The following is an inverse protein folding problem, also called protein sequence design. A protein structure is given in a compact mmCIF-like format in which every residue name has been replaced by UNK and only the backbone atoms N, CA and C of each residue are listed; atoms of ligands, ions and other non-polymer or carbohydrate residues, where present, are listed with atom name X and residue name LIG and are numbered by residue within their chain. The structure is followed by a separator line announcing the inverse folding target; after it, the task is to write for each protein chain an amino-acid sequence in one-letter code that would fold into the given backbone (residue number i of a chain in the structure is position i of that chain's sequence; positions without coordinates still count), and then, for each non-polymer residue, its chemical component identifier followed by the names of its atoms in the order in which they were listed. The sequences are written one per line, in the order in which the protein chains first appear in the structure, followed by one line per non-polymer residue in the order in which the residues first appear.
data_IF_412529425021
#
_entry.id   IF_412529425021
#
_cell.length_a   1.000
_cell.length_b   1.000
_cell.length_c   1.000
_cell.angle_alpha   90.00
_cell.angle_beta   90.00
_cell.angle_gamma   90.00
#
_symmetry.space_group_name_H-M   'P 1'
#
loop_
_entity.id
_entity.type
_entity.pdbx_description
1 polymer ?
#
# COMPACT_ATOMS: atom_id res chain seq x y z
N UNK A 1 -56.34 45.89 39.67
CA UNK A 1 -57.26 45.71 38.51
C UNK A 1 -57.18 44.20 38.19
N UNK A 2 -58.48 43.72 38.49
CA UNK A 2 -58.61 42.24 38.45
C UNK A 2 -58.25 42.00 36.72
N UNK A 3 -58.35 41.06 36.14
CA UNK A 3 -58.30 40.71 34.91
C UNK A 3 -60.03 40.15 34.67
N UNK A 4 -60.57 40.36 33.59
CA UNK A 4 -62.08 40.30 32.95
C UNK A 4 -62.08 39.06 32.58
N UNK A 5 -63.42 38.42 32.56
CA UNK A 5 -63.60 37.21 32.10
C UNK A 5 -63.57 36.56 30.89
N UNK A 6 -62.95 37.84 30.01
CA UNK A 6 -62.92 37.50 28.77
C UNK A 6 -61.31 37.59 28.71
N UNK A 7 -60.56 37.95 29.33
CA UNK A 7 -59.00 37.67 29.66
C UNK A 7 -58.76 35.99 29.68
N UNK A 8 -59.54 35.52 30.51
CA UNK A 8 -58.97 34.11 30.80
C UNK A 8 -59.84 33.35 29.61
N UNK A 9 -60.75 33.31 28.93
CA UNK A 9 -60.91 32.73 27.54
C UNK A 9 -60.01 32.68 26.15
N UNK A 10 -59.11 33.59 26.31
CA UNK A 10 -58.37 33.38 25.12
C UNK A 10 -57.04 32.54 25.67
N UNK A 11 -56.75 32.29 26.87
CA UNK A 11 -55.34 31.91 27.23
C UNK A 11 -55.99 30.04 27.31
N UNK A 12 -57.06 29.41 26.77
CA UNK A 12 -57.92 27.98 26.97
C UNK A 12 -57.41 27.63 25.47
N UNK A 13 -56.90 28.00 24.70
CA UNK A 13 -56.87 27.87 22.48
C UNK A 13 -55.57 27.93 21.83
N UNK A 14 -54.62 27.59 23.12
CA UNK A 14 -53.44 26.95 22.38
C UNK A 14 -53.08 25.18 22.77
N UNK A 15 -53.48 25.27 21.52
CA UNK A 15 -53.64 23.53 21.19
C UNK A 15 -52.00 22.95 21.78
N UNK A 16 -52.29 21.57 21.92
CA UNK A 16 -51.12 20.82 22.61
C UNK A 16 -50.12 20.42 21.54
N UNK A 17 -50.82 20.71 20.02
CA UNK A 17 -49.56 20.79 18.83
C UNK A 17 -48.44 20.89 18.65
N UNK A 18 -47.73 22.22 19.71
CA UNK A 18 -47.26 23.18 19.02
C UNK A 18 -45.82 22.95 19.75
N UNK A 19 -45.68 21.93 20.60
CA UNK A 19 -44.25 21.73 21.57
C UNK A 19 -43.71 20.58 20.55
N UNK A 20 -44.43 19.50 19.67
CA UNK A 20 -43.60 18.65 19.19
C UNK A 20 -42.82 19.08 17.89
N UNK A 21 -43.37 20.00 17.53
CA UNK A 21 -42.58 20.79 16.26
C UNK A 21 -40.96 20.82 15.70
N UNK A 22 -40.22 21.11 16.91
CA UNK A 22 -39.17 21.32 16.65
C UNK A 22 -37.53 20.14 16.80
N UNK A 23 -38.57 19.14 17.48
CA UNK A 23 -37.37 17.68 17.60
C UNK A 23 -37.52 16.88 16.15
N UNK A 24 -39.51 16.72 15.67
CA UNK A 24 -39.17 16.27 14.28
C UNK A 24 -38.69 17.09 12.91
N UNK A 25 -39.06 18.08 12.86
CA UNK A 25 -37.70 19.17 11.61
C UNK A 25 -36.46 19.24 12.22
N UNK A 26 -35.79 18.93 13.27
CA UNK A 26 -34.61 18.28 13.97
C UNK A 26 -34.22 16.99 13.27
N UNK A 27 -34.78 16.45 13.25
CA UNK A 27 -34.81 14.49 13.30
C UNK A 27 -34.78 14.37 11.05
N UNK A 28 -36.04 15.32 11.09
CA UNK A 28 -36.18 14.99 9.53
C UNK A 28 -35.30 16.35 8.92
N UNK A 29 -34.37 16.76 9.01
CA UNK A 29 -33.21 17.71 8.85
C UNK A 29 -31.77 16.88 9.14
N UNK A 30 -32.04 16.03 10.23
CA UNK A 30 -30.77 15.13 10.14
C UNK A 30 -30.92 13.61 8.73
N UNK A 31 -32.23 13.43 8.69
CA UNK A 31 -32.50 12.55 8.04
C UNK A 31 -32.19 12.46 6.76
N UNK A 32 -32.41 13.98 6.31
CA UNK A 32 -32.28 14.69 4.76
C UNK A 32 -31.12 14.68 4.43
N UNK A 33 -30.01 15.25 5.37
CA UNK A 33 -28.75 15.71 5.24
C UNK A 33 -28.30 14.62 5.40
N UNK A 34 -28.42 13.35 5.85
CA UNK A 34 -27.50 12.48 5.81
C UNK A 34 -27.80 11.36 4.84
N UNK A 35 -29.22 11.30 3.88
CA UNK A 35 -29.72 10.91 2.65
C UNK A 35 -28.93 11.62 1.71
N UNK A 36 -28.40 12.94 2.04
CA UNK A 36 -28.25 13.68 0.66
C UNK A 36 -26.43 13.16 0.66
N UNK A 37 -25.87 12.97 2.25
CA UNK A 37 -24.48 12.73 2.36
C UNK A 37 -24.40 11.14 1.51
N UNK A 38 -25.04 10.56 1.52
CA UNK A 38 -25.33 9.25 1.81
C UNK A 38 -25.74 9.19 -0.28
N UNK A 39 -26.77 10.07 -0.37
CA UNK A 39 -26.46 10.08 -2.17
C UNK A 39 -25.37 11.09 -2.88
N UNK A 40 -24.44 11.71 -2.15
CA UNK A 40 -23.10 12.03 -2.61
C UNK A 40 -22.26 10.71 -3.00
N UNK A 41 -22.18 9.96 -1.81
CA UNK A 41 -21.70 8.96 -1.93
C UNK A 41 -21.50 8.37 -2.84
N UNK A 42 -22.41 7.70 -3.32
CA UNK A 42 -23.15 6.60 -4.27
C UNK A 42 -23.36 7.01 -5.66
N UNK A 43 -23.77 8.19 -5.73
CA UNK A 43 -24.60 8.98 -6.87
C UNK A 43 -23.71 10.20 -7.92
N UNK A 44 -23.13 10.80 -6.63
CA UNK A 44 -22.63 12.21 -7.17
C UNK A 44 -23.34 13.36 -7.79
N UNK A 45 -23.02 14.79 -7.61
CA UNK A 45 -24.03 15.20 -7.77
C UNK A 45 -23.14 15.86 -8.94
N UNK A 46 -24.05 16.17 -10.44
CA UNK A 46 -23.22 16.68 -11.52
C UNK A 46 -22.34 17.42 -11.71
N UNK A 47 -21.89 18.34 -10.80
CA UNK A 47 -20.63 18.94 -9.90
C UNK A 47 -19.17 18.00 -9.92
N UNK A 48 -19.75 16.77 -9.31
CA UNK A 48 -19.36 16.23 -8.39
C UNK A 48 -19.13 14.58 -8.78
N UNK A 49 -19.17 14.22 -9.99
CA UNK A 49 -19.21 12.79 -10.17
C UNK A 49 -17.48 12.08 -10.00
N UNK A 50 -16.55 12.70 -10.23
CA UNK A 50 -15.38 11.59 -10.30
C UNK A 50 -14.84 11.61 -9.07
N UNK A 51 -14.90 12.54 -8.04
CA UNK A 51 -14.46 12.05 -6.79
C UNK A 51 -15.33 11.31 -5.64
N UNK A 52 -16.77 10.83 -5.68
CA UNK A 52 -16.91 9.52 -5.34
C UNK A 52 -16.89 8.12 -6.18
N UNK A 53 -16.69 8.60 -7.71
CA UNK A 53 -16.36 7.27 -8.05
C UNK A 53 -15.04 6.60 -7.89
N UNK A 54 -13.98 7.83 -7.42
CA UNK A 54 -12.92 7.18 -7.51
C UNK A 54 -12.58 6.37 -5.98
N UNK A 55 -13.20 7.59 -4.93
CA UNK A 55 -13.53 6.52 -3.66
C UNK A 55 -14.12 5.22 -3.68
N UNK A 56 -15.58 4.93 -4.48
CA UNK A 56 -15.90 3.89 -4.60
C UNK A 56 -14.99 2.64 -5.00
N UNK A 57 -14.31 3.04 -6.36
CA UNK A 57 -13.20 2.12 -6.69
C UNK A 57 -12.11 1.78 -5.85
N UNK A 58 -11.21 2.67 -4.93
CA UNK A 58 -10.97 2.31 -3.28
C UNK A 58 -11.49 1.19 -2.52
N UNK A 59 -12.76 1.74 -2.60
CA UNK A 59 -13.64 0.82 -1.66
C UNK A 59 -13.98 -0.60 -1.72
N UNK A 60 -14.23 -0.75 -3.53
CA UNK A 60 -14.37 -2.08 -3.86
C UNK A 60 -12.86 -3.09 -3.95
N UNK A 61 -12.13 -2.05 -4.39
CA UNK A 61 -10.39 -3.25 -4.23
C UNK A 61 -10.61 -3.19 -2.69
N UNK A 62 -10.48 -2.52 -1.74
CA UNK A 62 -10.31 -2.84 -0.43
C UNK A 62 -11.29 -4.39 -0.23
N UNK A 63 -12.69 -4.09 -0.50
CA UNK A 63 -13.87 -5.19 -0.10
C UNK A 63 -13.44 -6.77 -0.86
N UNK A 64 -13.14 -6.32 -2.25
CA UNK A 64 -12.41 -7.52 -2.97
C UNK A 64 -10.98 -8.03 -1.99
N UNK A 65 -10.29 -7.57 -1.46
CA UNK A 65 -8.93 -7.73 -1.05
C UNK A 65 -9.55 -8.77 0.47
N UNK A 66 -10.36 -7.72 1.16
CA UNK A 66 -11.27 -9.28 2.20
C UNK A 66 -11.48 -10.39 1.83
N UNK A 67 -12.48 -10.34 0.77
CA UNK A 67 -13.41 -11.02 0.45
C UNK A 67 -12.55 -12.21 0.01
N UNK A 68 -10.98 -12.10 -0.48
CA UNK A 68 -10.24 -13.25 -0.81
C UNK A 68 -9.58 -13.87 0.23
N UNK A 69 -9.81 -13.16 1.46
CA UNK A 69 -9.00 -13.71 2.58
C UNK A 69 -7.82 -13.11 3.12
N UNK A 70 -7.80 -12.06 2.63
CA UNK A 70 -6.98 -11.02 3.52
C UNK A 70 -7.50 -10.74 4.90
N UNK A 71 -6.89 -11.41 5.99
CA UNK A 71 -7.44 -11.49 7.37
C UNK A 71 -6.50 -9.97 7.71
N UNK A 72 -7.80 -9.43 8.22
CA UNK A 72 -7.66 -7.83 8.73
C UNK A 72 -7.04 -7.50 10.33
N UNK A 73 -6.93 -9.13 10.57
CA UNK A 73 -6.40 -9.10 12.27
C UNK A 73 -4.99 -9.85 12.23
N UNK A 74 -4.78 -9.93 10.83
CA UNK A 74 -3.03 -10.30 11.26
C UNK A 74 -2.14 -8.71 11.46
N UNK A 75 -0.84 -9.06 11.92
CA UNK A 75 -0.59 -7.51 12.17
C UNK A 75 0.31 -6.98 10.83
N UNK A 76 0.44 -5.91 10.13
CA UNK A 76 0.73 -5.38 9.20
C UNK A 76 1.67 -5.89 8.61
N UNK A 77 2.82 -6.16 9.17
CA UNK A 77 3.91 -7.15 8.53
C UNK A 77 3.74 -8.23 7.93
N UNK A 78 2.79 -9.02 8.93
CA UNK A 78 2.43 -10.52 8.26
C UNK A 78 1.41 -10.07 7.01
N UNK A 79 0.39 -9.03 6.78
CA UNK A 79 -0.32 -8.92 5.99
C UNK A 79 0.64 -8.67 4.75
N UNK A 80 1.23 -7.84 4.47
CA UNK A 80 2.07 -7.14 3.89
C UNK A 80 3.37 -8.45 3.09
N UNK A 81 3.48 -8.81 4.43
CA UNK A 81 4.37 -10.28 3.87
C UNK A 81 3.54 -11.37 3.11
N UNK A 82 1.94 -11.71 3.67
CA UNK A 82 1.55 -12.64 2.90
C UNK A 82 1.20 -12.21 1.70
N UNK A 83 0.48 -11.09 1.14
CA UNK A 83 0.21 -9.94 -0.06
C UNK A 83 1.55 -9.54 -0.79
N UNK A 84 2.49 -8.92 -0.27
CA UNK A 84 3.33 -8.51 -0.91
C UNK A 84 4.17 -9.84 -1.57
N UNK A 85 3.85 -11.35 -0.80
CA UNK A 85 4.37 -12.29 -1.73
C UNK A 85 3.53 -12.69 -2.92
N UNK A 86 2.38 -12.45 -2.72
CA UNK A 86 1.28 -12.49 -4.07
C UNK A 86 1.86 -11.79 -4.76
N UNK A 87 1.56 -10.56 -4.39
CA UNK A 87 1.73 -9.84 -5.69
C UNK A 87 3.32 -9.40 -5.62
N UNK A 88 4.26 -10.01 -5.47
CA UNK A 88 5.88 -10.31 -5.83
C UNK A 88 5.91 -11.26 -6.20
N UNK A 89 5.55 -12.18 -7.08
CA UNK A 89 5.32 -13.57 -7.75
C UNK A 89 5.78 -13.25 -9.24
N UNK A 90 5.51 -12.13 -9.22
CA UNK A 90 5.86 -11.50 -10.92
C UNK A 90 6.61 -10.61 -11.37
N UNK A 91 7.10 -10.86 -11.95
CA UNK A 91 8.64 -9.60 -12.26
C UNK A 91 7.93 -8.10 -12.71
N UNK A 92 8.66 -7.30 -11.38
CA UNK A 92 7.91 -5.83 -11.97
C UNK A 92 7.95 -5.42 -13.26
N UNK A 93 9.09 -6.16 -14.38
CA UNK A 93 9.32 -5.33 -15.54
C UNK A 93 8.58 -5.71 -16.74
N UNK A 94 7.44 -6.60 -16.15
CA UNK A 94 6.52 -7.18 -17.60
C UNK A 94 5.44 -6.77 -17.24
N UNK A 95 4.51 -5.72 -15.66
CA UNK A 95 3.28 -5.53 -15.48
C UNK A 95 3.40 -4.53 -14.77
N UNK A 96 3.25 -3.19 -15.51
CA UNK A 96 3.45 -1.57 -15.88
C UNK A 96 1.85 -1.83 -15.28
N UNK A 97 1.05 -2.28 -15.44
CA UNK A 97 -0.08 -2.19 -14.94
C UNK A 97 -0.43 -1.99 -13.31
N UNK A 98 0.81 -2.80 -12.51
CA UNK A 98 0.52 -2.39 -11.15
C UNK A 98 0.51 -1.57 -10.74
N UNK A 99 1.90 -0.58 -11.41
CA UNK A 99 1.81 0.63 -10.94
C UNK A 99 0.24 1.61 -10.91
N UNK A 100 0.00 0.92 -11.96
CA UNK A 100 -1.99 1.43 -11.97
C UNK A 100 -2.79 1.21 -10.74
N UNK A 101 -2.88 -0.50 -10.52
CA UNK A 101 -3.69 -0.85 -9.28
C UNK A 101 -3.43 -0.45 -8.52
N UNK A 102 -1.85 -0.10 -8.25
CA UNK A 102 -1.30 0.08 -6.53
C UNK A 102 -1.94 1.52 -5.60
N UNK A 103 -2.27 2.01 -6.74
CA UNK A 103 -3.17 3.29 -6.39
C UNK A 103 -4.06 3.37 -5.44
N UNK A 104 -4.91 2.13 -5.93
CA UNK A 104 -6.22 1.77 -5.31
C UNK A 104 -6.55 0.75 -4.47
N UNK A 105 -5.18 -0.37 -3.96
CA UNK A 105 -4.92 -0.65 -3.17
C UNK A 105 -4.49 -0.41 -1.89
N UNK A 106 -5.33 -0.82 -0.99
CA UNK A 106 -5.13 -0.30 0.60
C UNK A 106 -5.10 -1.77 1.82
N UNK A 107 -4.34 -1.36 2.28
CA UNK A 107 -3.58 -2.80 3.18
C UNK A 107 -4.21 -2.74 4.37
N UNK A 108 -5.16 -1.53 5.01
CA UNK A 108 -5.94 -1.30 6.05
C UNK A 108 -6.87 -0.33 6.16
N UNK A 109 -8.01 -0.62 6.90
CA UNK A 109 -8.81 0.39 7.08
C UNK A 109 -8.29 1.45 7.57
N UNK A 110 -7.24 1.66 8.43
CA UNK A 110 -7.12 3.53 8.80
C UNK A 110 -6.54 4.06 7.61
N UNK A 111 -5.75 3.70 7.28
CA UNK A 111 -4.67 4.26 5.34
C UNK A 111 -5.85 4.35 4.50
N UNK A 112 -7.16 3.66 4.34
CA UNK A 112 -7.98 3.79 3.67
C UNK A 112 -9.40 4.77 3.90
N UNK A 113 -9.71 4.77 4.66
CA UNK A 113 -10.37 5.77 5.83
C UNK A 113 -9.99 7.31 5.51
N UNK A 114 -8.34 7.42 5.86
CA UNK A 114 -8.01 8.69 5.92
C UNK A 114 -7.70 9.39 4.72
N UNK A 115 -6.98 8.48 3.67
CA UNK A 115 -7.22 9.09 2.35
C UNK A 115 -8.07 9.05 1.59
N UNK A 116 -9.06 8.78 2.00
CA UNK A 116 -10.77 8.93 1.09
C UNK A 116 -11.19 9.94 2.03
N UNK A 117 -11.15 10.41 3.09
CA UNK A 117 -11.23 11.87 3.82
C UNK A 117 -10.53 12.84 3.10
N UNK A 118 -8.99 12.50 3.03
CA UNK A 118 -8.19 13.63 2.16
C UNK A 118 -8.90 13.82 1.01
N UNK A 119 -9.06 12.48 0.34
CA UNK A 119 -9.31 12.93 -1.31
C UNK A 119 -10.83 13.59 -1.50
N UNK A 120 -11.88 13.25 -0.48
CA UNK A 120 -13.15 13.83 -0.78
C UNK A 120 -13.10 15.45 -0.55
N UNK A 121 -11.79 16.01 0.75
CA UNK A 121 -11.58 17.12 0.95
C UNK A 121 -11.42 18.20 -0.53
N UNK A 122 -9.54 17.26 -1.16
CA UNK A 122 -9.20 18.24 -1.72
C UNK A 122 -10.62 17.62 -3.24
N UNK A 123 -11.51 17.01 -3.59
CA UNK A 123 -11.92 16.66 -4.79
C UNK A 123 -12.68 17.66 -4.65
N UNK A 124 -13.81 18.16 -3.66
CA UNK A 124 -14.85 19.23 -3.57
C UNK A 124 -14.28 20.30 -3.80
N UNK A 125 -13.11 20.75 -3.98
CA UNK A 125 -12.25 21.79 -4.60
C UNK A 125 -11.68 21.67 -5.60
N UNK A 126 -11.25 20.57 -6.16
CA UNK A 126 -10.30 20.69 -7.66
C UNK A 126 -11.56 20.31 -8.66
N UNK A 127 -12.73 19.13 -8.49
CA UNK A 127 -12.87 18.44 -9.20
C UNK A 127 -14.10 19.48 -10.40
N UNK A 128 -14.70 20.81 -9.35
CA UNK A 128 -14.80 22.20 -10.17
C UNK A 128 -14.36 22.47 -11.13
N UNK A 129 -12.83 22.84 -10.62
CA UNK A 129 -12.22 23.61 -11.39
C UNK A 129 -11.71 22.89 -12.80
N UNK A 130 -11.27 22.03 -12.31
CA UNK A 130 -10.27 21.09 -13.25
C UNK A 130 -11.60 20.20 -14.90
N UNK A 131 -12.51 20.18 -14.18
CA UNK A 131 -13.42 19.30 -14.59
C UNK A 131 -13.15 18.04 -15.00
N UNK A 132 -14.25 17.23 -14.99
CA UNK A 132 -13.75 15.78 -15.05
C UNK A 132 -12.45 15.09 -15.48
N UNK A 133 -12.20 15.19 -16.74
CA UNK A 133 -11.55 14.46 -17.41
C UNK A 133 -9.88 14.81 -16.80
N UNK A 134 -9.87 16.09 -16.82
CA UNK A 134 -8.64 16.87 -16.02
C UNK A 134 -7.98 16.29 -14.70
N UNK A 135 -9.33 16.10 -13.74
CA UNK A 135 -8.94 15.89 -12.40
C UNK A 135 -8.90 14.45 -12.52
N UNK A 136 -9.77 13.55 -13.30
CA UNK A 136 -8.91 11.73 -13.04
C UNK A 136 -7.71 11.84 -13.78
N UNK A 137 -7.00 12.68 -14.54
CA UNK A 137 -6.46 12.70 -15.44
C UNK A 137 -4.85 12.63 -14.13
N UNK A 138 -5.12 14.10 -13.80
CA UNK A 138 -4.13 14.21 -12.69
C UNK A 138 -4.41 13.30 -11.73
N UNK A 139 -5.18 13.02 -10.95
CA UNK A 139 -5.31 11.92 -9.75
C UNK A 139 -4.04 10.62 -10.32
N UNK A 140 -4.67 10.30 -11.40
CA UNK A 140 -4.18 8.84 -12.18
C UNK A 140 -2.21 9.17 -12.44
N UNK A 141 -2.10 10.52 -13.07
CA UNK A 141 -0.46 10.44 -13.68
C UNK A 141 0.09 10.79 -12.44
N UNK A 142 -0.60 11.74 -10.83
CA UNK A 142 0.41 11.83 -9.74
C UNK A 142 0.67 10.20 -9.51
N UNK A 143 -0.31 10.16 -9.44
CA UNK A 143 -0.20 8.62 -8.63
C UNK A 143 0.85 7.43 -9.64
N UNK A 144 0.99 7.53 -10.75
CA UNK A 144 1.73 6.62 -11.44
C UNK A 144 2.96 7.29 -11.31
N UNK A 145 3.30 8.39 -11.46
CA UNK A 145 4.80 9.48 -10.90
C UNK A 145 5.21 8.70 -9.33
N UNK A 146 4.53 8.79 -8.15
CA UNK A 146 4.74 8.14 -7.35
C UNK A 146 4.78 7.53 -7.33
N UNK A 147 3.90 6.26 -7.46
CA UNK A 147 4.61 4.65 -7.58
C UNK A 147 5.53 4.26 -8.44
N UNK A 148 6.18 5.04 -9.50
CA UNK A 148 7.66 5.32 -10.17
C UNK A 148 8.77 5.55 -9.41
N UNK A 149 8.45 6.97 -8.64
CA UNK A 149 9.35 7.36 -7.92
C UNK A 149 9.72 6.81 -6.43
N UNK A 150 8.71 5.57 -6.17
CA UNK A 150 9.09 4.81 -5.03
C UNK A 150 9.76 4.08 -5.46
N UNK A 151 9.68 3.10 -6.79
CA UNK A 151 10.24 1.66 -7.04
C UNK A 151 11.83 2.28 -7.55
N UNK A 152 12.22 3.89 -7.59
CA UNK A 152 13.21 4.47 -8.03
C UNK A 152 13.68 4.82 -6.53
N UNK A 153 13.06 5.14 -5.97
CA UNK A 153 14.16 5.43 -4.43
C UNK A 153 14.56 4.02 -3.49
N UNK A 154 13.28 3.47 -3.51
CA UNK A 154 13.51 1.92 -2.80
C UNK A 154 12.92 0.90 -3.49
N UNK A 155 14.10 0.21 -4.41
CA UNK A 155 13.74 -1.09 -5.27
C UNK A 155 13.77 -2.05 -4.73
N UNK A 156 12.82 -2.26 -3.71
CA UNK A 156 12.07 -3.15 -3.58
C UNK A 156 10.97 -3.05 -2.35
N UNK A 157 10.55 -2.32 -2.20
CA UNK A 157 9.38 -1.52 -1.93
C UNK A 157 8.27 -1.17 -2.97
N UNK A 158 6.97 -1.76 -2.58
CA UNK A 158 5.84 -1.72 -3.26
C UNK A 158 4.90 -0.37 -2.91
N UNK A 159 4.81 0.99 -3.22
CA UNK A 159 3.91 1.53 -3.24
C UNK A 159 2.28 1.28 -3.26
N UNK A 160 1.72 1.00 -2.01
CA UNK A 160 0.34 0.49 -1.88
C UNK A 160 -0.70 2.04 -1.42
N UNK A 161 -1.30 1.93 -2.27
CA UNK A 161 -2.05 3.17 -1.38
C UNK A 161 -2.23 4.47 -2.61
N UNK A 162 -3.40 5.27 -2.13
CA UNK A 162 -3.88 6.47 -3.10
C UNK A 162 -2.72 7.71 -2.51
N UNK A 163 -1.96 7.74 -1.67
CA UNK A 163 -1.32 8.62 -0.94
C UNK A 163 -0.64 9.35 -2.01
N UNK A 164 -0.15 8.82 -2.95
CA UNK A 164 0.95 9.56 -3.68
C UNK A 164 0.18 10.32 -4.96
N UNK A 165 -1.06 9.86 -5.10
CA UNK A 165 -2.01 10.42 -5.83
C UNK A 165 -2.63 11.76 -5.65
N UNK A 166 -3.26 11.27 -4.31
CA UNK A 166 -3.70 12.68 -3.52
C UNK A 166 -2.80 13.78 -3.09
N UNK A 167 -1.55 13.48 -2.78
CA UNK A 167 -0.29 14.17 -2.80
C UNK A 167 -0.55 14.98 -3.83
N UNK A 168 -0.50 14.44 -5.01
CA UNK A 168 -0.43 15.23 -6.25
C UNK A 168 -1.71 16.14 -6.55
N UNK A 169 -2.66 15.77 -5.93
CA UNK A 169 -3.91 16.59 -6.24
C UNK A 169 -3.74 17.91 -5.74
N UNK A 170 -3.32 17.81 -4.24
CA UNK A 170 -2.94 18.92 -3.13
C UNK A 170 -1.62 19.24 -3.75
N UNK A 171 -0.76 19.04 -4.68
CA UNK A 171 0.22 19.97 -5.42
C UNK A 171 -0.19 20.80 -6.70
N UNK A 172 -1.36 19.91 -7.49
CA UNK A 172 -2.06 20.78 -8.45
C UNK A 172 -2.59 21.84 -8.01
N UNK A 173 -3.36 21.47 -6.85
CA UNK A 173 -3.91 22.44 -5.98
C UNK A 173 -3.63 24.05 -5.20
N UNK A 174 -1.88 23.59 -5.10
CA UNK A 174 -1.20 24.68 -4.72
C UNK A 174 -0.36 25.32 -6.10
N UNK A 175 -0.35 24.69 -7.11
CA UNK A 175 -0.13 25.51 -8.63
C UNK A 175 -1.09 26.88 -8.80
N UNK A 176 -2.69 25.99 -8.80
CA UNK A 176 -3.72 26.85 -9.05
C UNK A 176 -3.64 27.65 -8.11
N UNK A 177 -3.23 27.82 -6.94
CA UNK A 177 -3.22 28.92 -6.11
C UNK A 177 -2.28 30.01 -6.26
N UNK A 178 -0.97 29.49 -6.47
CA UNK A 178 -0.18 30.37 -7.03
C UNK A 178 -0.24 31.41 -7.98
N UNK A 179 -1.20 30.81 -8.72
CA UNK A 179 -2.00 31.50 -9.71
C UNK A 179 -3.15 32.56 -10.03
N UNK A 180 -3.99 32.75 -8.61
CA UNK A 180 -4.49 33.04 -7.98
C UNK A 180 -5.82 32.67 -8.47
N UNK A 181 -6.55 31.36 -9.04
CA UNK A 181 -7.43 30.91 -9.70
C UNK A 181 -8.39 30.57 -8.85
N UNK A 182 -8.04 30.40 -7.51
CA UNK A 182 -9.41 29.74 -6.17
C UNK A 182 -9.44 31.34 -5.21
N UNK A 183 -10.89 31.76 -5.23
CA UNK A 183 -10.81 33.12 -4.89
C UNK A 183 -12.26 32.72 -3.45
N UNK A 184 -12.83 31.75 -3.44
CA UNK A 184 -13.83 31.86 -2.73
C UNK A 184 -13.97 30.42 -1.63
N UNK A 185 -12.76 29.86 -1.11
CA UNK A 185 -12.34 29.06 -0.36
C UNK A 185 -12.44 28.87 1.21
N UNK A 186 -12.93 28.63 1.67
CA UNK A 186 -12.38 28.16 3.33
C UNK A 186 -11.47 27.43 3.44
N UNK A 187 -10.29 28.46 3.86
CA UNK A 187 -8.83 28.13 3.58
C UNK A 187 -8.71 27.16 5.20
N UNK A 188 -9.14 27.65 5.99
CA UNK A 188 -9.01 27.22 7.58
C UNK A 188 -8.77 25.77 7.61
N UNK A 189 -10.63 25.71 7.02
CA UNK A 189 -10.63 23.97 7.02
C UNK A 189 -9.75 23.38 5.85
N UNK A 190 -9.26 23.74 4.59
CA UNK A 190 -8.68 22.96 3.48
C UNK A 190 -7.34 22.81 4.62
N UNK A 191 -6.90 24.08 5.31
CA UNK A 191 -5.60 23.51 5.92
C UNK A 191 -5.09 22.44 7.23
N UNK A 192 -6.71 22.87 7.82
CA UNK A 192 -6.37 21.65 9.40
C UNK A 192 -5.97 20.37 7.67
N UNK A 193 -7.55 20.06 7.05
CA UNK A 193 -7.15 18.74 6.07
C UNK A 193 -5.86 18.58 5.66
N UNK A 194 -5.16 19.71 5.25
CA UNK A 194 -4.18 19.09 4.58
C UNK A 194 -2.98 19.33 5.93
N UNK A 195 -2.80 20.08 7.12
CA UNK A 195 -2.09 19.41 8.09
C UNK A 195 -2.38 17.88 8.90
N UNK A 196 -3.81 17.81 8.60
CA UNK A 196 -3.61 16.38 9.34
C UNK A 196 -3.40 15.27 8.57
N UNK A 197 -3.40 15.54 6.97
CA UNK A 197 -3.22 14.45 6.18
C UNK A 197 -1.30 14.56 6.04
N UNK A 198 -0.48 15.46 6.62
CA UNK A 198 0.63 15.39 6.40
C UNK A 198 1.33 14.67 7.90
N UNK A 199 0.64 15.18 8.71
CA UNK A 199 0.79 14.66 9.95
C UNK A 199 0.53 13.13 9.80
N UNK A 200 -0.18 12.58 9.65
CA UNK A 200 -0.58 11.15 9.10
C UNK A 200 -0.02 10.64 8.20
N UNK A 201 1.01 11.00 7.10
CA UNK A 201 1.95 10.67 6.21
C UNK A 201 3.45 10.33 7.17
N UNK A 202 3.88 11.50 7.83
CA UNK A 202 4.72 11.92 8.88
C UNK A 202 4.49 10.37 9.78
N UNK A 203 3.40 10.18 10.16
CA UNK A 203 3.35 9.12 11.56
C UNK A 203 3.64 7.53 10.73
N UNK A 204 2.75 7.56 9.23
CA UNK A 204 3.11 6.26 8.75
C UNK A 204 4.32 5.95 8.03
N UNK A 205 5.19 6.83 7.71
CA UNK A 205 6.58 7.23 7.70
C UNK A 205 7.38 6.65 8.97
N UNK A 206 6.98 6.78 9.70
CA UNK A 206 7.68 6.89 11.60
C UNK A 206 7.57 5.30 11.53
N UNK A 207 6.18 4.71 11.48
CA UNK A 207 5.95 3.92 12.60
C UNK A 207 5.38 2.36 11.62
N UNK A 208 5.49 3.02 10.18
CA UNK A 208 4.95 1.57 9.22
C UNK A 208 5.68 2.09 7.66
N UNK A 209 7.19 2.25 7.82
CA UNK A 209 8.52 2.36 6.74
C UNK A 209 7.13 2.78 5.71
N UNK A 210 6.02 4.01 5.78
CA UNK A 210 5.48 3.87 4.86
C UNK A 210 6.23 5.08 3.24
N UNK A 211 6.08 5.21 2.28
CA UNK A 211 6.44 5.57 1.34
C UNK A 211 6.05 6.96 0.90
N UNK A 212 7.14 7.31 1.47
CA UNK A 212 7.56 9.51 1.46
C UNK A 212 8.02 9.68 -0.05
N UNK A 213 9.01 8.64 -0.47
CA UNK A 213 9.36 8.85 -1.80
C UNK A 213 7.75 9.30 -2.90
N UNK A 214 6.97 8.00 -2.73
CA UNK A 214 5.64 8.19 -3.64
C UNK A 214 4.86 9.46 -3.28
N UNK A 215 4.64 9.99 -2.34
CA UNK A 215 3.83 11.72 -1.36
C UNK A 215 4.60 12.30 -2.51
N UNK A 216 5.89 12.34 -2.54
CA UNK A 216 6.69 13.55 -3.05
C UNK A 216 7.12 13.62 -4.20
N UNK A 217 6.74 12.33 -4.96
CA UNK A 217 6.52 12.33 -6.50
C UNK A 217 5.90 12.85 -7.13
N UNK A 218 4.43 12.15 -6.15
CA UNK A 218 2.97 12.75 -6.66
C UNK A 218 3.02 13.93 -6.72
N UNK A 219 3.35 14.55 -5.01
CA UNK A 219 3.11 16.13 -4.89
C UNK A 219 3.71 16.49 -6.15
N UNK A 220 5.19 16.15 -6.49
CA UNK A 220 6.00 17.16 -7.66
C UNK A 220 5.34 17.00 -8.83
N UNK A 221 4.36 15.74 -9.57
CA UNK A 221 3.85 15.67 -10.45
C UNK A 221 2.66 16.34 -10.52
N UNK A 222 2.04 16.68 -9.64
CA UNK A 222 1.06 17.41 -9.56
C UNK A 222 0.56 18.75 -9.58
N UNK A 223 1.81 19.34 -8.80
CA UNK A 223 2.47 20.57 -9.28
C UNK A 223 2.74 20.98 -10.48
N UNK A 224 3.74 20.20 -11.50
CA UNK A 224 3.75 20.31 -12.90
C UNK A 224 2.35 20.29 -13.67
N UNK A 225 1.49 19.38 -13.40
CA UNK A 225 -0.03 19.06 -13.84
C UNK A 225 -0.70 20.25 -13.91
N UNK A 226 -0.76 20.85 -12.69
CA UNK A 226 -1.62 22.14 -12.02
C UNK A 226 -1.36 23.55 -12.99
N UNK A 227 0.37 23.35 -13.13
CA UNK A 227 0.78 24.77 -13.80
C UNK A 227 0.58 24.71 -15.34
N UNK A 228 0.57 23.10 -15.94
CA UNK A 228 0.75 23.08 -17.34
C UNK A 228 -1.06 23.42 -17.65
N UNK A 229 -2.14 22.78 -16.81
CA UNK A 229 -3.58 23.11 -16.98
C UNK A 229 -4.25 24.68 -16.87
N UNK A 230 -3.12 25.57 -16.02
CA UNK A 230 -3.58 26.79 -16.73
C UNK A 230 -4.03 27.87 -17.51
N UNK A 231 -3.17 27.35 -18.60
CA UNK A 231 -3.42 28.26 -20.09
C UNK A 231 -4.84 27.51 -20.28
N UNK A 232 -5.34 26.77 -20.18
CA UNK A 232 -6.34 25.77 -20.57
C UNK A 232 -8.04 26.47 -19.70
N UNK A 233 -7.57 26.30 -18.42
CA UNK A 233 -8.37 27.15 -17.38
C UNK A 233 -8.89 28.33 -17.11
N UNK A 234 -7.94 29.59 -18.68
CA UNK A 234 -7.97 30.27 -18.30
C UNK A 234 -9.29 30.60 -19.83
N UNK A 235 -8.73 29.64 -20.74
CA UNK A 235 -10.39 29.78 -21.84
C UNK A 235 -10.55 28.35 -21.57
N UNK A 236 -12.18 28.34 -21.10
CA UNK A 236 -12.80 27.19 -20.20
C UNK A 236 -13.59 26.78 -21.83
N UNK A 237 -14.26 28.36 -23.13
CA UNK A 237 -14.92 27.64 -23.84
C UNK A 237 -13.90 27.06 -25.08
N UNK A 238 -12.48 26.86 -24.78
CA UNK A 238 -11.80 26.45 -25.87
C UNK A 238 -11.25 24.63 -25.39
N UNK A 239 -12.46 24.10 -25.98
CA UNK A 239 -12.17 22.38 -26.12
C UNK A 239 -11.18 22.23 -26.36
N UNK A 240 -10.67 22.24 -27.64
CA UNK A 240 -9.01 22.05 -28.36
C UNK A 240 -7.64 22.18 -27.91
N UNK A 241 -7.82 23.29 -26.82
CA UNK A 241 -6.91 23.67 -25.79
C UNK A 241 -6.83 22.86 -24.72
N UNK A 242 -8.18 22.40 -24.13
CA UNK A 242 -8.14 21.47 -23.04
C UNK A 242 -7.64 20.24 -23.46
N UNK A 243 -7.90 20.26 -24.75
CA UNK A 243 -7.67 18.41 -25.29
C UNK A 243 -6.29 18.10 -25.27
N UNK A 244 -5.50 19.32 -25.79
CA UNK A 244 -4.19 19.19 -25.93
C UNK A 244 -3.30 19.72 -25.07
N UNK A 245 -3.55 20.37 -24.36
CA UNK A 245 -2.98 20.41 -22.78
C UNK A 245 -2.97 19.22 -21.57
N UNK A 246 -3.89 18.52 -21.83
CA UNK A 246 -4.48 16.82 -21.43
C UNK A 246 -3.63 16.16 -21.90
N UNK A 247 -3.28 15.62 -23.12
CA UNK A 247 -2.96 14.81 -23.66
C UNK A 247 -1.47 15.37 -23.80
N UNK A 248 -1.29 16.39 -24.10
CA UNK A 248 0.48 16.74 -24.25
C UNK A 248 1.32 16.48 -22.74
N UNK A 249 0.65 16.92 -21.35
CA UNK A 249 0.62 16.16 -20.01
C UNK A 249 0.96 15.12 -19.61
N UNK A 250 -0.15 13.93 -20.04
CA UNK A 250 -0.21 12.70 -20.40
C UNK A 250 1.24 12.13 -20.74
N UNK A 251 1.31 12.44 -22.07
CA UNK A 251 2.36 12.22 -22.76
C UNK A 251 4.31 12.13 -22.02
N UNK A 252 3.95 13.87 -22.12
CA UNK A 252 5.11 14.07 -21.09
C UNK A 252 5.55 13.12 -19.88
N UNK A 253 4.30 13.00 -18.94
CA UNK A 253 4.15 12.57 -17.68
C UNK A 253 4.61 10.78 -17.62
N UNK A 254 4.11 10.23 -18.66
CA UNK A 254 4.21 9.03 -19.46
C UNK A 254 5.65 8.81 -19.52
N UNK A 255 5.66 9.60 -20.67
CA UNK A 255 7.45 8.98 -21.22
C UNK A 255 8.35 9.32 -20.28
N UNK A 256 8.31 10.36 -19.10
CA UNK A 256 8.75 10.77 -17.89
C UNK A 256 9.02 8.76 -17.13
N UNK A 257 7.64 8.71 -16.99
CA UNK A 257 7.63 7.73 -15.94
C UNK A 257 8.01 6.17 -17.03
N UNK A 258 8.09 6.23 -17.80
CA UNK A 258 8.19 5.07 -18.76
C UNK A 258 10.08 5.23 -18.74
N UNK A 259 10.63 6.41 -18.29
CA UNK A 259 11.99 6.50 -19.11
C UNK A 259 12.99 5.65 -17.49
N UNK A 260 11.63 6.40 -16.42
CA UNK A 260 12.69 6.27 -14.94
C UNK A 260 12.84 4.24 -14.95
N UNK A 261 11.11 3.79 -14.97
CA UNK A 261 10.74 2.62 -14.79
C UNK A 261 11.77 1.76 -16.05
N UNK A 262 12.70 2.38 -16.92
CA UNK A 262 12.99 1.44 -17.99
C UNK A 262 14.43 1.21 -17.66
N UNK A 263 14.82 2.44 -16.15
CA UNK A 263 16.48 2.67 -16.05
C UNK A 263 16.55 2.34 -14.02
N UNK A 264 15.33 1.83 -13.64
CA UNK A 264 15.23 0.53 -12.27
C UNK A 264 15.96 -0.33 -12.52
N UNK A 265 16.65 -0.51 -11.54
CA UNK A 265 17.55 -1.85 -11.48
C UNK A 265 16.86 -3.34 -11.84
N UNK A 266 17.40 -4.46 -12.15
CA UNK A 266 16.45 -5.65 -12.04
C UNK A 266 16.66 -6.38 -10.51
N UNK A 267 17.12 -5.46 -9.53
CA UNK A 267 17.70 -6.68 -8.78
C UNK A 267 16.03 -7.44 -7.76
N UNK A 268 15.35 -6.57 -7.92
CA UNK A 268 14.03 -6.99 -7.05
C UNK A 268 13.71 -9.20 -8.42
N UNK A 269 13.65 -8.75 -9.87
CA UNK A 269 13.66 -10.02 -10.39
C UNK A 269 14.98 -10.91 -10.37
N UNK A 270 16.08 -10.26 -10.09
CA UNK A 270 17.15 -11.45 -10.10
C UNK A 270 16.98 -11.85 -8.50
N UNK A 271 16.39 -11.15 -7.48
CA UNK A 271 16.35 -11.73 -6.29
C UNK A 271 15.14 -12.79 -6.24
N UNK A 272 14.37 -12.32 -6.77
CA UNK A 272 13.36 -13.79 -6.85
C UNK A 272 13.76 -14.64 -7.66
N UNK A 273 14.65 -14.77 -8.49
CA UNK A 273 15.16 -15.85 -8.97
C UNK A 273 16.25 -16.46 -8.66
N UNK A 274 16.44 -15.85 -7.90
CA UNK A 274 17.90 -16.49 -6.84
C UNK A 274 16.74 -17.00 -5.61
N UNK A 275 16.19 -16.47 -5.16
CA UNK A 275 15.25 -17.22 -4.31
C UNK A 275 14.37 -18.52 -4.58
N UNK A 276 14.12 -18.46 -5.54
CA UNK A 276 13.51 -19.68 -6.42
C UNK A 276 14.07 -20.59 -6.73
N UNK A 277 15.36 -20.39 -7.03
CA UNK A 277 16.55 -21.65 -6.97
C UNK A 277 17.52 -22.18 -5.74
N UNK A 278 17.33 -20.77 -4.65
CA UNK A 278 17.36 -21.13 -3.54
C UNK A 278 16.67 -22.63 -3.05
N UNK A 279 14.90 -22.58 -3.21
CA UNK A 279 14.36 -22.91 -2.55
C UNK A 279 13.87 -24.35 -3.59
N UNK A 280 14.58 -24.37 -4.63
CA UNK A 280 14.66 -26.16 -5.24
C UNK A 280 16.30 -26.87 -5.01
N UNK A 281 17.24 -25.68 -4.39
CA UNK A 281 17.86 -26.33 -3.82
C UNK A 281 18.03 -26.89 -2.53
N UNK A 282 17.34 -26.35 -2.06
CA UNK A 282 16.70 -26.66 -0.18
C UNK A 282 16.19 -27.82 -0.64
N UNK A 283 14.76 -28.12 -1.24
CA UNK A 283 13.89 -28.91 -1.97
C UNK A 283 14.87 -30.12 -2.26
N UNK A 284 16.36 -30.35 -3.22
CA UNK A 284 16.84 -31.61 -3.74
C UNK A 284 17.70 -31.77 -2.54
N UNK A 285 18.07 -30.81 -1.32
CA UNK A 285 18.67 -31.17 -0.10
C UNK A 285 17.86 -32.07 0.75
N UNK A 286 16.47 -31.96 1.24
CA UNK A 286 15.77 -32.45 1.73
C UNK A 286 15.24 -33.51 1.15
N UNK A 287 15.22 -33.84 -0.24
CA UNK A 287 14.38 -35.03 -0.97
C UNK A 287 15.20 -36.02 -0.85
N UNK A 288 17.16 -35.23 -1.27
CA UNK A 288 17.67 -36.35 -1.14
C UNK A 288 17.81 -37.35 -0.37
N UNK A 289 17.45 -37.51 1.45
CA UNK A 289 17.45 -37.85 2.31
C UNK A 289 15.63 -38.65 2.85
N UNK A 290 14.78 -37.56 2.10
CA UNK A 290 13.39 -38.54 2.59
C UNK A 290 13.19 -39.88 1.57
N UNK A 291 13.54 -39.25 0.64
CA UNK A 291 13.21 -40.45 -0.38
C UNK A 291 13.92 -41.49 -0.30
N UNK A 292 15.21 -41.80 0.43
CA UNK A 292 16.06 -42.51 0.44
C UNK A 292 15.29 -43.57 1.12
N UNK A 293 15.01 -44.94 -0.03
CA UNK A 293 14.27 -46.28 0.27
C UNK A 293 14.78 -47.48 1.24
N UNK A 294 15.97 -47.53 1.01
CA UNK A 294 17.06 -48.55 1.90
C UNK A 294 17.70 -48.37 3.48
N UNK A 295 17.46 -48.37 4.21
CA UNK A 295 17.56 -48.75 5.55
C UNK A 295 18.69 -49.30 6.03
N UNK A 296 19.61 -49.96 5.10
CA UNK A 296 21.04 -50.43 5.07
C UNK A 296 22.37 -49.56 4.90
N UNK A 297 21.77 -48.82 3.32
CA UNK A 297 22.92 -47.68 3.13
C UNK A 297 22.77 -46.86 3.47
N UNK A 298 23.42 -45.45 4.21
CA UNK A 298 23.67 -44.41 4.63
C UNK A 298 22.58 -43.06 3.35
N UNK A 299 21.99 -42.45 4.06
CA UNK A 299 21.15 -41.56 2.63
C UNK A 299 22.40 -40.61 2.08
N UNK A 300 22.65 -40.54 1.24
CA UNK A 300 23.46 -39.60 0.22
C UNK A 300 23.56 -37.68 0.61
N UNK A 301 23.95 -38.13 2.14
CA UNK A 301 24.25 -36.83 2.69
C UNK A 301 25.34 -35.93 1.74
N UNK A 302 26.71 -36.66 1.77
CA UNK A 302 27.56 -35.98 1.24
C UNK A 302 27.89 -36.07 -0.12
N UNK A 303 27.03 -37.07 -0.91
CA UNK A 303 26.81 -36.94 -2.74
C UNK A 303 25.61 -35.74 -3.35
N UNK A 304 24.72 -35.40 -2.42
CA UNK A 304 23.62 -34.44 -2.59
C UNK A 304 23.31 -33.69 -2.11
N UNK A 305 23.08 -34.46 -0.50
CA UNK A 305 22.20 -33.50 0.54
C UNK A 305 23.69 -32.37 0.42
N UNK A 306 24.73 -32.17 1.02
CA UNK A 306 25.24 -30.95 1.43
C UNK A 306 25.99 -30.59 0.03
N UNK A 307 25.88 -31.08 -1.46
CA UNK A 307 26.22 -29.70 -2.65
C UNK A 307 24.76 -29.11 -2.75
N UNK A 308 23.72 -29.75 -2.18
CA UNK A 308 23.03 -29.01 -2.68
C UNK A 308 22.90 -27.43 -1.43
N UNK A 309 22.80 -28.21 -0.10
CA UNK A 309 22.98 -26.74 0.64
C UNK A 309 24.17 -25.54 0.61
N UNK A 310 25.32 -26.03 -0.31
CA UNK A 310 26.49 -24.97 -0.35
C UNK A 310 25.97 -24.66 -2.17
N UNK A 311 25.06 -24.73 -2.70
CA UNK A 311 24.76 -24.47 -3.92
C UNK A 311 23.40 -23.67 -3.30
N UNK A 312 22.46 -23.58 -2.90
CA UNK A 312 21.60 -22.98 -1.45
C UNK A 312 22.35 -21.81 -1.08
N UNK A 313 23.50 -21.50 -0.51
CA UNK A 313 24.48 -20.81 -0.20
C UNK A 313 24.73 -19.80 -1.23
N UNK A 314 25.06 -20.42 -2.20
CA UNK A 314 25.42 -19.30 -3.28
C UNK A 314 24.52 -18.39 -4.12
N UNK A 315 23.13 -19.40 -4.50
CA UNK A 315 22.15 -18.23 -4.04
C UNK A 315 22.10 -17.06 -3.38
N UNK A 316 22.57 -17.09 -1.87
CA UNK A 316 22.02 -16.24 -0.91
C UNK A 316 23.62 -15.08 -1.48
N UNK A 317 24.55 -15.95 -1.64
CA UNK A 317 25.68 -14.89 -2.13
C UNK A 317 25.57 -14.01 -3.71
N UNK A 318 24.46 -14.50 -4.42
CA UNK A 318 24.00 -13.16 -5.56
C UNK A 318 22.97 -12.64 -4.95
N UNK A 319 21.90 -12.61 -3.89
CA UNK A 319 21.39 -11.84 -3.11
C UNK A 319 22.00 -11.10 -2.63
N UNK A 320 22.78 -10.94 -1.98
CA UNK A 320 23.58 -10.50 -1.06
C UNK A 320 24.29 -9.46 -1.76
N UNK A 321 24.65 -9.17 -3.26
CA UNK A 321 25.64 -8.46 -3.96
C UNK A 321 24.12 -7.28 -4.96
N UNK A 322 22.94 -8.14 -4.48
CA UNK A 322 22.13 -6.85 -4.69
C UNK A 322 21.53 -5.72 -3.87
N UNK A 323 20.97 -4.89 -3.77
CA UNK A 323 20.59 -3.59 -3.45
C UNK A 323 18.76 -3.90 -2.97
N UNK A 324 18.81 -4.70 -1.54
CA UNK A 324 17.99 -5.18 -1.12
C UNK A 324 17.63 -4.30 0.55
N UNK A 325 16.33 -4.17 0.27
CA UNK A 325 15.37 -3.57 1.69
C UNK A 325 16.05 -4.47 3.17
N UNK A 326 16.52 -3.52 3.98
CA UNK A 326 17.39 -3.91 5.41
C UNK A 326 16.54 -4.96 5.90
N UNK A 327 15.06 -5.49 5.78
CA UNK A 327 14.27 -6.38 7.00
C UNK A 327 15.02 -7.47 6.05
N UNK A 328 15.00 -7.48 4.45
CA UNK A 328 15.14 -9.03 3.66
C UNK A 328 16.87 -9.71 4.06
N UNK A 329 17.94 -8.25 3.80
CA UNK A 329 18.97 -8.87 4.46
C UNK A 329 19.00 -9.34 5.72
N UNK A 330 18.47 -9.29 6.73
CA UNK A 330 18.45 -9.45 8.05
C UNK A 330 17.59 -10.75 7.47
N UNK A 331 16.71 -11.33 7.17
CA UNK A 331 16.16 -12.66 6.48
C UNK A 331 17.87 -13.62 5.92
N UNK A 332 17.89 -13.13 4.92
CA UNK A 332 19.21 -13.65 4.26
C UNK A 332 20.33 -13.87 5.09
N UNK A 333 20.98 -13.38 6.10
CA UNK A 333 21.91 -13.22 7.20
C UNK A 333 21.29 -14.62 8.19
N UNK A 334 19.61 -14.96 8.26
CA UNK A 334 19.27 -16.41 8.79
C UNK A 334 18.90 -17.34 7.92
N UNK A 335 18.96 -16.98 6.95
CA UNK A 335 18.73 -18.47 5.78
C UNK A 335 20.20 -18.71 5.19
N UNK A 336 21.00 -17.83 5.73
CA UNK A 336 22.58 -18.53 5.69
C UNK A 336 22.94 -19.22 6.71
N UNK A 337 22.86 -19.21 7.93
CA UNK A 337 22.91 -19.61 9.46
C UNK A 337 21.82 -21.02 9.23
N UNK A 338 20.80 -20.88 8.36
CA UNK A 338 20.40 -22.26 8.39
C UNK A 338 20.81 -23.32 7.47
N UNK A 339 21.48 -22.66 5.77
CA UNK A 339 21.95 -23.46 5.29
C UNK A 339 23.50 -24.18 6.15
N UNK A 340 24.05 -23.40 6.62
CA UNK A 340 25.65 -23.91 7.72
C UNK A 340 25.20 -24.78 8.61
N UNK A 341 24.23 -24.60 9.66
CA UNK A 341 23.57 -25.82 10.20
C UNK A 341 22.92 -26.87 9.69
N UNK A 342 22.74 -26.85 8.56
CA UNK A 342 21.91 -28.24 7.60
C UNK A 342 23.27 -28.88 6.83
N UNK A 343 24.28 -27.98 6.69
CA UNK A 343 26.03 -28.67 6.14
C UNK A 343 25.81 -29.56 7.01
N UNK A 344 26.08 -29.09 8.62
CA UNK A 344 26.60 -29.29 9.44
C UNK A 344 26.07 -30.15 10.33
N UNK A 345 25.15 -30.45 10.17
CA UNK A 345 23.99 -31.82 10.28
C UNK A 345 24.05 -32.80 9.28
N UNK A 346 24.56 -32.82 7.92
CA UNK A 346 24.16 -33.62 6.81
C UNK A 346 26.11 -34.16 7.55
N UNK A 347 26.92 -33.62 7.45
CA UNK A 347 28.46 -33.89 8.13
C UNK A 347 27.95 -34.66 9.22
N UNK A 348 27.55 -34.40 10.23
CA UNK A 348 27.23 -35.10 11.15
C UNK A 348 26.74 -36.22 10.98
N UNK A 349 25.87 -36.41 10.79
CA UNK A 349 24.65 -37.50 10.21
C UNK A 349 25.68 -38.34 9.18
N UNK A 350 26.67 -38.14 8.07
CA UNK A 350 27.00 -38.97 7.69
C UNK A 350 28.67 -39.85 8.81
N UNK A 351 29.12 -38.87 9.80
CA UNK A 351 30.21 -39.42 10.25
C UNK A 351 29.62 -40.53 11.20
N UNK A 352 28.16 -40.13 11.76
CA UNK A 352 27.14 -41.14 12.51
C UNK A 352 27.22 -42.01 11.86
N UNK A 353 26.97 -42.56 10.72
CA UNK A 353 26.60 -43.88 10.00
C UNK A 353 27.78 -44.42 10.03
N UNK A 354 29.30 -43.93 9.80
CA UNK A 354 30.51 -44.22 9.48
C UNK A 354 31.18 -44.72 10.38
N UNK A 355 30.55 -44.30 11.58
CA UNK A 355 31.67 -44.85 13.25
C UNK A 355 30.41 -43.94 14.56
N UNK A 356 29.35 -45.11 14.88
CA UNK A 356 29.13 -44.60 16.04
C UNK A 356 29.39 -44.32 17.14
N UNK A 357 29.24 -43.15 18.22
CA UNK A 357 29.74 -42.86 19.05
C UNK A 357 28.79 -41.79 19.56
N UNK A 358 28.78 -42.02 20.74
CA UNK A 358 27.56 -41.05 21.69
C UNK A 358 28.21 -39.53 21.76
N UNK A 359 29.65 -39.18 21.24
CA UNK A 359 29.71 -37.87 21.07
C UNK A 359 29.22 -37.80 20.31
N UNK A 360 28.70 -38.20 19.21
CA UNK A 360 28.64 -37.41 17.59
C UNK A 360 26.78 -37.23 18.18
N UNK A 361 26.72 -38.38 18.78
CA UNK A 361 24.64 -38.08 19.48
C UNK A 361 24.34 -36.51 20.23
N UNK A 362 25.44 -36.52 21.12
CA UNK A 362 25.01 -35.23 21.50
C UNK A 362 25.32 -33.79 20.48
N UNK A 363 25.95 -34.00 19.62
CA UNK A 363 26.26 -32.71 18.39
C UNK A 363 25.02 -33.12 17.53
N UNK A 364 24.57 -33.93 16.94
CA UNK A 364 23.34 -34.02 16.74
C UNK A 364 22.24 -33.08 17.25
N UNK A 365 21.91 -33.75 18.34
CA UNK A 365 20.64 -33.06 19.42
C UNK A 365 21.13 -31.47 19.62
N UNK A 366 22.59 -30.63 19.49
CA UNK A 366 22.91 -29.51 19.42
C UNK A 366 22.63 -28.58 18.18
N UNK A 367 23.17 -29.20 16.98
CA UNK A 367 22.93 -28.87 15.76
C UNK A 367 21.19 -28.77 15.32
N UNK A 368 19.98 -29.52 15.61
CA UNK A 368 18.64 -29.70 15.76
C UNK A 368 18.20 -28.38 16.64
N UNK A 369 19.08 -28.25 17.92
CA UNK A 369 18.49 -27.17 18.82
C UNK A 369 18.11 -26.14 17.97
N UNK A 370 19.97 -25.52 17.51
CA UNK A 370 20.33 -24.17 16.91
C UNK A 370 19.26 -24.21 15.84
N UNK A 371 19.25 -25.57 14.83
CA UNK A 371 18.03 -25.67 13.64
C UNK A 371 16.66 -25.07 13.65
N UNK A 372 16.29 -25.38 14.99
CA UNK A 372 14.95 -24.99 15.73
C UNK A 372 14.73 -24.09 16.20
N UNK A 373 15.89 -23.26 16.83
CA UNK A 373 16.12 -21.80 16.87
C UNK A 373 15.93 -20.75 15.32
N UNK A 374 16.99 -21.19 14.86
CA UNK A 374 16.75 -20.28 13.33
C UNK A 374 15.41 -20.16 12.72
N UNK A 375 14.70 -21.60 12.99
CA UNK A 375 13.19 -21.80 12.13
C UNK A 375 12.12 -20.58 12.79
N UNK A 376 12.39 -20.62 13.81
CA UNK A 376 11.16 -20.08 14.85
C UNK A 376 11.62 -18.54 14.84
N UNK A 377 13.45 -17.79 14.65
CA UNK A 377 13.99 -16.81 13.93
C UNK A 377 12.93 -16.03 12.51
N UNK A 378 13.37 -16.84 12.00
CA UNK A 378 12.39 -17.40 10.39
C UNK A 378 10.74 -16.82 10.29
N UNK A 379 10.34 -17.73 11.50
CA UNK A 379 8.72 -17.90 11.44
C UNK A 379 8.15 -16.64 12.21
N UNK A 380 9.06 -15.65 13.04
CA UNK A 380 8.43 -14.76 13.88
C UNK A 380 8.08 -14.97 15.25
N UNK A 381 8.06 -16.22 15.52
CA UNK A 381 7.72 -16.90 16.44
C UNK A 381 8.42 -16.52 17.68
N UNK A 382 10.18 -16.10 17.78
CA UNK A 382 10.86 -15.69 18.29
C UNK A 382 10.53 -14.43 19.69
N UNK A 383 9.26 -13.60 19.14
CA UNK A 383 8.91 -12.59 19.96
C UNK A 383 7.79 -12.47 21.03
N UNK A 384 7.41 -13.17 21.32
CA UNK A 384 5.78 -14.28 22.39
C UNK A 384 6.16 -14.82 23.48
N UNK A 385 7.95 -15.18 23.61
CA UNK A 385 8.59 -15.50 24.76
C UNK A 385 9.67 -14.89 25.67
N UNK A 386 9.24 -13.63 26.10
CA UNK A 386 9.98 -12.34 26.85
C UNK A 386 8.55 -11.83 27.63
#
# INVERSE_FOLDING_TARGET
MEPTPDDLNEMKDVSPLELEVPVQRAAESWTTKAAEALSFFWFGKREYMMTPMIVNINLAFFLIIIGMGAAIFLPFSERVLSWGYYFRRLPLRIEWWRLLVSIFVHADVLPLAINMAALISIGIVLEPILGKTRFVTAYLLSGIIGSVTSLAWQEMSISIGASGAICGMYGAFFALCTVRRIKELNWTALLILLAFFIAYQIFTVYYEDADLAASLGGLAAGLLIGYAYVPSLKMPGDTRLQRITTIGISIFILTVASAVYANTSNDAEEYDKNLKHFMECESAAINAIIYHKDPRVPPPFHEKGVPAWRAALKCLDAIDSLYIAPPLKKRNVLLRRYCEIRIQTYETYQRMYAHPDTSINAECRLNERRLTQVMNELSGKARGAE
#
